data_IF_877269399203
#
_entry.id   IF_877269399203
#
_cell.length_a   1.000
_cell.length_b   1.000
_cell.length_c   1.000
_cell.angle_alpha   90.00
_cell.angle_beta   90.00
_cell.angle_gamma   90.00
#
_symmetry.space_group_name_H-M   'P 1'
#
loop_
_entity.id
_entity.type
_entity.pdbx_description
1 polymer ?
#
# COMPACT_ATOMS: atom_id res chain seq x y z
N UNK A 1 -0.25 -11.32 15.90
CA UNK A 1 -0.42 -10.20 14.52
C UNK A 1 -2.15 -9.86 14.49
N UNK A 2 -3.06 -10.95 14.37
CA UNK A 2 -4.36 -10.17 14.08
C UNK A 2 -4.67 -8.90 15.79
N UNK A 3 -4.93 -9.82 16.75
CA UNK A 3 -4.83 -8.98 18.05
C UNK A 3 -4.31 -8.19 17.89
N UNK A 4 -2.65 -7.79 17.73
CA UNK A 4 -2.36 -7.13 17.94
C UNK A 4 -2.19 -5.50 16.82
N UNK A 5 -2.85 -6.00 15.73
CA UNK A 5 -3.35 -5.19 14.22
C UNK A 5 -4.78 -4.19 15.18
N UNK A 6 -5.91 -5.02 15.34
CA UNK A 6 -6.89 -4.68 16.35
C UNK A 6 -6.85 -3.81 17.85
N UNK A 7 -5.88 -4.15 18.68
CA UNK A 7 -5.16 -3.58 19.81
C UNK A 7 -4.93 -1.91 19.12
N UNK A 8 -4.04 -2.05 17.95
CA UNK A 8 -3.50 -0.91 17.38
C UNK A 8 -4.38 0.15 17.06
N UNK A 9 -5.73 -0.09 16.31
CA UNK A 9 -6.78 0.34 15.60
C UNK A 9 -7.48 0.35 16.79
N UNK A 10 -8.24 -0.17 17.28
CA UNK A 10 -9.16 0.46 18.81
C UNK A 10 -8.10 1.31 19.69
N UNK A 11 -6.87 1.67 19.82
CA UNK A 11 -6.20 2.47 20.34
C UNK A 11 -6.78 4.32 20.20
N UNK A 12 -6.77 4.76 21.56
CA UNK A 12 -7.96 6.40 20.76
C UNK A 12 -7.01 7.08 20.00
N UNK A 13 -5.55 6.99 20.13
CA UNK A 13 -4.94 8.14 19.38
C UNK A 13 -4.54 7.11 17.83
N UNK A 14 -5.31 6.13 17.20
CA UNK A 14 -5.78 5.94 16.02
C UNK A 14 -6.28 6.77 15.12
N UNK A 15 -7.19 7.17 15.58
CA UNK A 15 -8.14 8.08 15.04
C UNK A 15 -7.39 10.15 14.68
N UNK A 16 -6.45 10.05 16.04
CA UNK A 16 -5.60 11.34 15.60
C UNK A 16 -4.87 11.36 14.93
N UNK A 17 -4.04 9.76 14.87
CA UNK A 17 -3.09 9.48 14.00
C UNK A 17 -3.70 9.67 12.54
N UNK A 18 -4.73 8.85 11.53
CA UNK A 18 -5.32 9.18 10.78
C UNK A 18 -5.60 10.75 10.27
N UNK A 19 -6.32 11.37 11.28
CA UNK A 19 -6.61 13.08 10.90
C UNK A 19 -4.87 13.81 11.13
N UNK A 20 -3.99 13.38 11.84
CA UNK A 20 -2.45 13.76 11.70
C UNK A 20 -1.87 13.62 10.48
N UNK A 21 -2.30 12.37 9.78
CA UNK A 21 -1.38 12.10 8.31
C UNK A 21 -2.37 12.56 7.40
N UNK A 22 -3.55 13.12 7.29
CA UNK A 22 -3.82 14.08 6.26
C UNK A 22 -4.02 15.62 6.18
N UNK A 23 -3.03 15.64 6.86
CA UNK A 23 -2.73 17.01 7.38
C UNK A 23 -1.98 17.23 5.78
N UNK A 24 -1.41 18.40 5.20
CA UNK A 24 -1.15 19.12 4.01
C UNK A 24 0.90 18.90 3.91
N UNK A 25 0.84 18.79 5.60
CA UNK A 25 2.39 18.70 5.88
C UNK A 25 2.90 16.95 5.47
N UNK A 26 1.84 16.21 5.16
CA UNK A 26 1.75 14.66 4.86
C UNK A 26 1.74 14.67 3.41
N UNK A 27 2.70 14.74 2.24
CA UNK A 27 2.76 14.57 1.11
C UNK A 27 2.02 13.27 0.80
N UNK A 28 1.98 12.12 1.20
CA UNK A 28 1.57 10.62 1.24
C UNK A 28 0.47 10.96 0.91
N UNK A 29 -0.64 11.81 1.36
CA UNK A 29 -2.20 11.65 1.69
C UNK A 29 -2.77 11.86 0.01
N UNK A 30 -1.55 12.60 -1.04
CA UNK A 30 -2.07 12.70 -2.17
C UNK A 30 -1.90 11.33 -2.80
N UNK A 31 -0.92 10.48 -2.09
CA UNK A 31 -0.50 9.27 -3.37
C UNK A 31 -1.58 8.90 -4.30
N UNK A 32 -3.04 8.15 -3.61
CA UNK A 32 -3.71 7.65 -4.17
C UNK A 32 -4.71 8.35 -5.07
N UNK A 33 -4.54 9.74 -5.01
CA UNK A 33 -5.54 10.74 -5.85
C UNK A 33 -4.86 11.69 -6.26
N UNK A 34 -3.33 11.65 -6.64
CA UNK A 34 -2.94 12.68 -7.17
C UNK A 34 -3.14 12.23 -8.85
N UNK A 35 -3.53 13.69 -9.83
CA UNK A 35 -4.05 13.43 -10.92
C UNK A 35 -5.30 12.27 -11.30
N UNK A 36 -5.14 12.51 -12.75
CA UNK A 36 -6.16 11.03 -13.13
C UNK A 36 -5.64 10.13 -13.45
N UNK A 37 -6.35 9.00 -12.32
CA UNK A 37 -5.68 7.77 -12.58
C UNK A 37 -6.26 6.50 -13.80
N UNK A 38 -5.51 6.15 -14.32
CA UNK A 38 -5.52 5.38 -15.44
C UNK A 38 -5.36 3.68 -14.79
N UNK A 39 -6.44 3.06 -14.58
CA UNK A 39 -6.04 2.05 -13.93
C UNK A 39 -5.32 1.11 -14.69
N UNK A 40 -5.62 1.25 -15.76
CA UNK A 40 -4.58 0.67 -16.76
C UNK A 40 -3.23 0.84 -17.40
N UNK A 41 -3.08 2.01 -17.60
CA UNK A 41 -1.98 2.51 -17.93
C UNK A 41 -1.06 3.16 -16.85
N UNK A 42 0.17 3.23 -17.05
CA UNK A 42 1.23 3.77 -16.39
C UNK A 42 0.93 4.93 -17.00
N UNK A 43 1.20 6.20 -16.37
CA UNK A 43 1.02 7.48 -16.83
C UNK A 43 2.30 8.72 -15.82
N UNK A 44 3.08 9.83 -15.95
CA UNK A 44 3.23 10.84 -15.85
C UNK A 44 3.13 11.09 -14.22
N UNK A 45 1.75 11.36 -13.77
CA UNK A 45 0.88 11.34 -12.80
C UNK A 45 1.21 9.96 -11.87
N UNK A 46 1.74 8.73 -12.04
CA UNK A 46 1.63 7.92 -11.22
C UNK A 46 3.49 8.40 -10.69
N UNK A 47 4.49 8.28 -11.53
CA UNK A 47 5.48 8.64 -11.41
C UNK A 47 5.84 9.78 -10.50
N UNK A 48 5.20 11.11 -10.55
CA UNK A 48 4.83 12.23 -9.02
C UNK A 48 4.58 11.33 -8.44
N UNK A 49 3.59 10.82 -8.12
CA UNK A 49 2.68 9.77 -7.10
C UNK A 49 3.52 9.28 -5.90
N UNK A 50 4.66 8.21 -6.71
CA UNK A 50 5.31 7.71 -5.98
C UNK A 50 6.27 8.39 -5.45
N UNK A 51 6.91 9.68 -5.86
CA UNK A 51 7.82 10.30 -5.52
C UNK A 51 7.47 11.23 -3.82
N UNK A 52 5.45 11.11 -3.49
CA UNK A 52 4.69 11.31 -2.01
C UNK A 52 4.96 10.71 -1.11
N UNK A 53 5.36 9.32 -1.31
CA UNK A 53 5.79 8.09 -0.76
C UNK A 53 7.24 7.82 -0.79
N UNK A 54 8.31 8.87 -1.21
CA UNK A 54 9.42 8.75 -1.40
C UNK A 54 10.42 7.64 -2.14
N UNK A 55 9.82 7.22 -3.04
CA UNK A 55 10.13 6.26 -4.30
C UNK A 55 10.21 6.83 -5.20
N UNK A 56 11.06 6.47 -5.90
CA UNK A 56 11.34 6.97 -7.46
C UNK A 56 11.93 6.03 -8.57
N UNK A 57 11.21 6.45 -9.47
CA UNK A 57 11.68 5.12 -10.74
C UNK A 57 12.85 5.94 -11.26
N UNK A 58 13.58 4.61 -12.10
CA UNK A 58 15.09 5.10 -12.73
C UNK A 58 14.57 5.97 -14.25
N UNK A 59 14.91 6.86 -14.85
CA UNK A 59 15.00 7.81 -15.78
C UNK A 59 14.27 7.02 -17.17
N UNK A 60 15.51 5.60 -17.63
CA UNK A 60 15.02 4.69 -18.33
C UNK A 60 14.07 4.02 -18.03
N UNK A 61 13.57 3.34 -16.80
CA UNK A 61 12.51 2.59 -17.01
C UNK A 61 11.16 3.55 -16.87
N UNK A 62 11.40 4.68 -16.26
CA UNK A 62 10.10 5.75 -16.51
C UNK A 62 10.05 5.97 -17.84
N UNK A 63 10.31 6.34 -19.32
CA UNK A 63 10.44 6.40 -20.05
C UNK A 63 9.91 5.03 -20.85
N UNK A 64 10.58 3.81 -20.72
CA UNK A 64 10.00 2.24 -20.88
C UNK A 64 8.41 2.29 -20.40
N UNK A 65 7.96 2.38 -19.13
CA UNK A 65 6.57 2.55 -18.50
C UNK A 65 5.90 3.62 -19.36
N UNK A 66 6.04 4.78 -20.42
CA UNK A 66 5.54 5.46 -20.09
C UNK A 66 5.02 5.39 -22.29
N UNK A 67 6.00 4.59 -22.56
CA UNK A 67 6.17 4.90 -24.20
C UNK A 67 6.66 3.64 -24.72
N UNK A 68 7.26 2.62 -23.82
CA UNK A 68 7.64 1.65 -24.44
C UNK A 68 7.16 -0.07 -23.85
N UNK A 69 7.94 -1.21 -24.43
CA UNK A 69 7.15 -2.50 -24.12
C UNK A 69 6.71 -2.81 -22.90
N UNK A 70 7.73 -2.41 -21.55
CA UNK A 70 7.22 -2.58 -20.40
C UNK A 70 6.02 -2.23 -19.82
N UNK A 71 5.10 -0.84 -20.38
CA UNK A 71 4.49 -0.07 -19.77
C UNK A 71 3.42 -0.85 -20.65
N UNK A 72 3.30 -1.28 -21.41
CA UNK A 72 2.28 -2.13 -22.56
C UNK A 72 1.95 -3.89 -21.88
N UNK A 73 3.30 -4.31 -21.75
CA UNK A 73 3.51 -5.40 -20.95
C UNK A 73 2.60 -5.70 -19.46
N UNK A 74 2.82 -4.51 -18.57
CA UNK A 74 2.17 -3.97 -17.16
C UNK A 74 0.55 -3.65 -17.31
N UNK A 75 0.54 -3.05 -18.16
CA UNK A 75 -1.10 -2.70 -18.90
C UNK A 75 -1.56 -4.41 -19.11
N UNK A 76 -1.35 -5.01 -20.20
CA UNK A 76 -1.93 -6.05 -20.89
C UNK A 76 -2.17 -7.19 -19.12
N UNK A 77 -1.24 -7.04 -18.06
CA UNK A 77 -1.78 -7.47 -16.73
C UNK A 77 -3.24 -7.18 -16.06
N UNK A 78 -2.50 -5.63 -16.05
CA UNK A 78 -3.52 -4.88 -15.12
C UNK A 78 -4.80 -4.73 -15.84
N UNK A 79 -4.92 -5.39 -16.88
CA UNK A 79 -6.17 -5.08 -17.56
C UNK A 79 -7.21 -6.09 -17.07
N UNK A 80 -6.56 -7.27 -16.70
CA UNK A 80 -7.17 -8.56 -16.46
C UNK A 80 -7.37 -8.25 -14.51
N UNK A 81 -7.26 -7.63 -14.01
CA UNK A 81 -6.93 -7.07 -12.57
C UNK A 81 -8.40 -5.88 -12.33
N UNK A 82 -9.08 -6.26 -11.78
CA UNK A 82 -10.13 -5.17 -11.87
C UNK A 82 -9.89 -3.98 -10.59
N UNK A 83 -10.30 -2.72 -10.63
CA UNK A 83 -9.57 -1.89 -9.89
C UNK A 83 -10.46 -1.28 -8.41
N UNK A 84 -11.44 -1.99 -8.41
CA UNK A 84 -12.17 -1.91 -7.25
C UNK A 84 -12.04 -3.00 -6.04
N UNK A 85 -11.70 -3.57 -6.62
CA UNK A 85 -11.57 -5.33 -5.29
C UNK A 85 -10.48 -4.62 -4.46
N UNK A 86 -11.67 -5.18 -3.09
CA UNK A 86 -10.91 -4.63 -1.83
C UNK A 86 -10.24 -6.20 -1.75
N UNK A 87 -9.02 -5.51 -0.80
CA UNK A 87 -8.20 -6.93 -0.02
C UNK A 87 -9.10 -7.41 0.59
N UNK A 88 -10.13 -7.72 0.99
CA UNK A 88 -10.81 -8.78 1.42
C UNK A 88 -12.16 -9.86 0.62
N UNK A 89 -11.45 -9.31 -0.38
CA UNK A 89 -12.49 -10.22 -1.58
C UNK A 89 -12.33 -11.35 -1.94
N UNK A 90 -13.25 -12.33 -1.56
CA UNK A 90 -13.39 -13.62 -1.88
C UNK A 90 -12.38 -13.78 -3.76
N UNK A 91 -12.87 -12.76 -4.14
CA UNK A 91 -12.05 -12.88 -5.87
C UNK A 91 -10.36 -12.59 -5.81
N UNK A 92 -9.50 -12.39 -4.68
CA UNK A 92 -7.74 -12.00 -4.53
C UNK A 92 -7.53 -12.89 -5.09
N UNK A 93 -7.42 -13.94 -5.20
CA UNK A 93 -6.55 -14.56 -5.57
C UNK A 93 -5.41 -15.08 -6.92
N UNK A 94 -6.89 -14.63 -7.87
CA UNK A 94 -6.43 -14.68 -8.94
C UNK A 94 -5.91 -12.98 -9.64
N UNK A 95 -6.78 -11.78 -9.12
CA UNK A 95 -5.82 -10.77 -9.30
C UNK A 95 -4.36 -10.71 -8.30
N UNK A 96 -4.34 -11.15 -7.25
CA UNK A 96 -2.82 -10.93 -6.60
C UNK A 96 -2.13 -12.05 -7.76
N UNK A 97 -1.90 -13.00 -8.51
CA UNK A 97 -1.60 -14.15 -8.68
C UNK A 97 -0.92 -12.68 -10.28
N UNK A 98 -1.89 -12.07 -10.99
CA UNK A 98 -1.70 -10.86 -11.86
C UNK A 98 -0.70 -9.89 -11.58
N UNK A 99 -0.83 -9.78 -10.35
CA UNK A 99 -0.67 -8.72 -9.76
C UNK A 99 1.40 -8.85 -9.52
N UNK A 100 1.49 -10.33 -8.86
CA UNK A 100 2.95 -10.83 -8.70
C UNK A 100 3.54 -10.77 -10.54
N UNK A 101 3.00 -11.72 -11.40
CA UNK A 101 3.79 -11.29 -12.27
C UNK A 101 3.77 -9.68 -12.69
N UNK A 102 2.88 -9.03 -12.57
CA UNK A 102 3.27 -7.89 -13.45
C UNK A 102 4.38 -6.90 -12.05
N UNK A 103 4.43 -7.70 -11.02
CA UNK A 103 5.77 -7.19 -9.98
C UNK A 103 6.92 -7.43 -10.84
N UNK A 104 6.67 -9.22 -11.13
CA UNK A 104 7.83 -9.54 -11.60
C UNK A 104 8.80 -9.45 -12.54
N UNK A 105 7.94 -8.80 -13.46
CA UNK A 105 8.25 -7.80 -14.71
C UNK A 105 9.04 -6.43 -14.48
N UNK A 106 8.23 -5.29 -13.90
CA UNK A 106 8.67 -4.19 -12.83
C UNK A 106 9.99 -4.45 -12.55
N UNK A 107 10.44 -5.46 -12.00
CA UNK A 107 11.32 -6.10 -11.06
C UNK A 107 12.67 -5.89 -11.89
N UNK A 108 12.24 -6.64 -13.00
CA UNK A 108 13.36 -7.10 -14.15
C UNK A 108 14.39 -5.85 -14.27
N UNK A 109 14.00 -4.73 -14.71
CA UNK A 109 14.88 -3.28 -14.97
C UNK A 109 15.85 -3.08 -13.51
N UNK A 110 17.22 -2.99 -13.71
CA UNK A 110 17.85 -2.46 -12.74
C UNK A 110 17.42 -1.28 -11.84
N UNK A 111 17.74 -1.22 -10.45
CA UNK A 111 16.70 -0.06 -9.81
C UNK A 111 15.25 -0.45 -9.95
N UNK A 112 14.54 -1.17 -10.14
CA UNK A 112 13.53 -1.63 -9.68
C UNK A 112 13.29 -2.30 -8.58
N UNK A 113 13.31 -2.72 -7.69
CA UNK A 113 13.03 -2.90 -6.45
C UNK A 113 11.56 -3.48 -5.81
N UNK A 114 11.29 -4.73 -4.74
CA UNK A 114 9.98 -4.41 -4.53
C UNK A 114 9.15 -3.58 -4.23
N UNK A 115 10.13 -2.52 -3.85
CA UNK A 115 9.60 -1.22 -2.79
C UNK A 115 9.09 -0.67 -3.97
N UNK A 116 9.57 -0.31 -5.45
CA UNK A 116 9.47 0.54 -6.45
C UNK A 116 8.47 0.52 -7.12
N UNK A 117 8.32 -1.38 -7.11
CA UNK A 117 7.34 -2.22 -8.84
C UNK A 117 6.09 -2.11 -7.48
N UNK A 118 6.11 -2.73 -6.34
CA UNK A 118 4.98 -2.91 -5.41
C UNK A 118 4.73 -1.62 -5.22
N UNK A 119 5.40 -0.25 -4.99
CA UNK A 119 4.54 1.19 -4.95
C UNK A 119 3.86 0.88 -5.69
N UNK A 120 3.74 0.75 -7.05
CA UNK A 120 3.37 1.25 -8.64
C UNK A 120 1.94 0.57 -8.44
N UNK A 121 2.29 -0.93 -7.99
CA UNK A 121 1.22 -1.35 -8.21
C UNK A 121 -0.15 -1.41 -6.79
N UNK A 122 0.33 -0.87 -5.92
CA UNK A 122 -0.59 -0.59 -4.77
C UNK A 122 -0.96 0.40 -5.30
N UNK A 123 -0.45 1.94 -6.30
CA UNK A 123 -1.43 3.03 -6.61
C UNK A 123 -1.67 2.25 -7.81
N UNK A 124 -2.33 1.81 -8.63
CA UNK A 124 -3.16 1.47 -8.88
C UNK A 124 -4.19 0.42 -9.10
N UNK A 125 -3.95 -0.49 -7.49
CA UNK A 125 -4.85 -1.12 -7.25
C UNK A 125 -4.71 -0.78 -5.35
N UNK A 126 -5.13 0.39 -4.91
CA UNK A 126 -4.91 0.75 -3.78
C UNK A 126 -5.96 0.12 -2.77
N UNK A 127 -6.96 -0.56 -2.69
CA UNK A 127 -7.97 -1.20 -2.22
C UNK A 127 -7.18 -2.57 -2.06
N UNK A 128 -6.45 -3.51 -2.64
CA UNK A 128 -6.23 -4.76 -3.53
C UNK A 128 -4.77 -4.98 -2.11
N UNK A 129 -3.53 -3.95 -2.82
CA UNK A 129 -2.66 -4.46 -2.18
C UNK A 129 -1.69 -3.30 -1.59
N UNK A 130 -1.30 -3.58 -0.49
CA UNK A 130 -0.28 -2.59 0.74
C UNK A 130 0.72 -2.02 -0.51
N UNK A 131 1.14 -0.68 -0.05
CA UNK A 131 2.44 -0.08 -0.43
C UNK A 131 3.65 -1.04 0.88
N UNK A 132 4.40 -1.81 -0.38
CA UNK A 132 5.71 -2.34 0.39
C UNK A 132 6.24 -1.38 1.32
N UNK A 133 5.90 -0.83 2.36
CA UNK A 133 6.87 0.67 2.87
C UNK A 133 8.11 -0.12 4.12
N UNK A 134 8.93 0.03 3.91
CA UNK A 134 9.71 -0.93 4.88
C UNK A 134 9.75 -0.35 6.60
N UNK A 135 8.76 0.69 6.62
CA UNK A 135 8.44 1.14 8.05
C UNK A 135 7.19 0.47 8.38
N UNK A 136 6.33 -0.56 7.53
CA UNK A 136 5.00 -0.80 7.81
C UNK A 136 5.34 -2.68 8.14
N UNK A 137 6.57 -2.79 6.76
CA UNK A 137 6.96 -3.91 7.05
C UNK A 137 8.07 -4.57 8.03
N UNK A 138 8.68 -3.88 8.64
CA UNK A 138 9.39 -3.87 9.83
C UNK A 138 8.65 -3.79 11.00
N UNK A 139 7.32 -2.96 11.14
CA UNK A 139 5.93 -2.74 12.27
C UNK A 139 6.02 -4.17 12.46
N UNK A 140 5.75 -4.96 11.41
CA UNK A 140 4.82 -6.27 11.22
C UNK A 140 5.62 -7.61 11.55
N UNK A 141 7.16 -7.35 11.20
CA UNK A 141 7.94 -8.43 11.32
C UNK A 141 7.79 -9.31 9.75
N UNK A 142 7.21 -8.85 8.98
CA UNK A 142 6.99 -9.18 7.85
C UNK A 142 8.04 -8.93 6.47
N UNK A 143 8.95 -10.26 5.95
CA UNK A 143 9.79 -10.03 5.23
C UNK A 143 9.70 -10.99 3.76
N UNK A 144 8.93 -12.02 3.54
CA UNK A 144 8.49 -12.86 2.73
C UNK A 144 7.83 -12.76 1.98
N UNK A 145 6.47 -12.16 2.14
CA UNK A 145 5.16 -11.65 1.02
C UNK A 145 4.75 -10.61 1.77
N UNK A 146 5.16 -9.42 1.05
CA UNK A 146 4.36 -8.09 1.26
C UNK A 146 3.27 -7.81 1.25
N UNK A 147 2.47 -8.71 0.14
CA UNK A 147 0.75 -8.41 0.22
C UNK A 147 0.30 -8.91 1.21
N UNK A 148 0.88 -10.68 0.75
CA UNK A 148 -0.56 -11.85 1.68
C UNK A 148 -0.48 -11.63 3.19
N UNK A 149 -0.25 -10.61 3.88
CA UNK A 149 -0.03 -10.07 5.64
C UNK A 149 -1.51 -9.33 5.57
N UNK A 150 -1.77 -8.50 4.69
CA UNK A 150 -2.52 -7.79 4.24
C UNK A 150 -4.05 -9.08 4.07
N UNK A 151 -4.09 -9.66 3.07
CA UNK A 151 -5.13 -10.55 2.49
C UNK A 151 -5.19 -11.14 3.68
N UNK A 152 -4.90 -11.94 4.72
CA UNK A 152 -5.30 -13.17 5.90
C UNK A 152 -5.13 -11.89 7.22
N UNK A 153 -4.68 -10.51 7.22
CA UNK A 153 -5.32 -9.98 8.21
C UNK A 153 -6.44 -9.37 7.86
N UNK A 154 -7.21 -8.70 6.91
CA UNK A 154 -8.36 -8.40 6.23
C UNK A 154 -9.61 -9.57 6.29
N UNK A 155 -9.00 -10.69 5.95
CA UNK A 155 -10.16 -11.96 5.96
C UNK A 155 -9.95 -12.79 7.17
N UNK A 156 -9.62 -12.69 8.23
CA UNK A 156 -9.28 -13.26 9.19
C UNK A 156 -10.32 -12.98 10.59
N UNK A 157 -10.84 -13.69 11.29
CA UNK A 157 -11.60 -13.97 12.05
C UNK A 157 -13.40 -12.87 11.28
N UNK A 158 -13.60 -13.42 10.52
CA UNK A 158 -14.40 -12.98 9.75
C UNK A 158 -14.70 -11.73 9.05
N UNK A 159 -13.18 -10.97 8.99
CA UNK A 159 -13.07 -9.22 8.41
C UNK A 159 -13.26 -8.24 9.72
N UNK A 160 -13.17 -9.14 10.65
CA UNK A 160 -13.35 -7.99 12.15
C UNK A 160 -12.44 -6.82 11.93
N UNK A 161 -11.11 -6.93 11.65
CA UNK A 161 -10.03 -6.04 11.06
C UNK A 161 -10.63 -4.89 10.55
N UNK A 162 -11.17 -5.38 9.00
CA UNK A 162 -11.76 -4.42 8.01
C UNK A 162 -13.19 -3.66 8.89
N UNK A 163 -14.19 -3.75 9.21
CA UNK A 163 -15.29 -2.73 10.07
C UNK A 163 -14.34 -2.24 11.37
N UNK A 164 -13.32 -2.48 11.91
CA UNK A 164 -12.79 -1.63 13.11
C UNK A 164 -12.25 -0.28 12.61
N UNK A 165 -11.23 -0.96 11.50
CA UNK A 165 -10.93 0.13 10.47
C UNK A 165 -11.59 1.32 9.77
N UNK A 166 -12.40 0.64 9.24
CA UNK A 166 -13.67 1.41 8.62
C UNK A 166 -14.34 2.29 9.98
N UNK A 167 -14.45 2.05 11.02
CA UNK A 167 -14.88 2.99 11.98
C UNK A 167 -13.66 4.01 12.01
N UNK A 168 -12.98 3.39 12.30
CA UNK A 168 -11.59 4.24 12.81
C UNK A 168 -11.19 5.88 11.73
N UNK A 169 -11.76 5.07 10.77
CA UNK A 169 -11.27 5.54 9.51
C UNK A 169 -12.38 7.08 9.11
N UNK A 170 -13.65 6.51 9.66
CA UNK A 170 -14.88 6.98 9.35
C UNK A 170 -14.99 8.56 10.47
N UNK A 171 -14.72 7.72 11.64
CA UNK A 171 -14.37 8.61 12.99
C UNK A 171 -13.26 9.97 12.84
N UNK A 172 -12.28 9.45 11.87
CA UNK A 172 -11.17 10.66 11.93
C UNK A 172 -11.58 11.17 10.27
N UNK A 173 -13.10 11.07 9.56
CA UNK A 173 -13.41 12.19 8.46
C UNK A 173 -12.51 11.76 7.25
N UNK A 174 -12.61 10.60 6.94
CA UNK A 174 -11.01 9.96 6.27
C UNK A 174 -12.45 9.53 5.22
N UNK A 175 -12.76 10.31 3.96
CA UNK A 175 -13.85 9.70 2.57
C UNK A 175 -13.11 9.09 1.97
N UNK A 176 -11.47 9.73 1.13
CA UNK A 176 -10.90 9.42 0.06
C UNK A 176 -9.87 8.56 0.31
N UNK A 177 -9.64 7.77 1.71
CA UNK A 177 -9.00 7.07 1.66
C UNK A 177 -9.29 5.58 1.52
N UNK A 178 -8.80 4.31 1.22
CA UNK A 178 -9.34 2.96 1.24
C UNK A 178 -8.77 2.40 2.83
N UNK A 179 -9.73 1.55 3.24
CA UNK A 179 -9.37 0.78 4.46
C UNK A 179 -7.93 0.43 4.84
N UNK A 180 -6.94 0.11 3.72
CA UNK A 180 -6.48 -1.09 3.52
C UNK A 180 -5.12 0.39 4.04
N UNK A 181 -5.44 0.89 3.29
CA UNK A 181 -4.30 2.28 3.33
C UNK A 181 -4.74 2.88 4.89
N UNK A 182 -5.29 3.23 5.43
CA UNK A 182 -5.79 3.58 6.83
C UNK A 182 -5.08 2.69 7.43
N UNK A 183 -5.21 1.13 7.64
CA UNK A 183 -3.98 0.32 8.43
C UNK A 183 -3.44 0.66 8.53
N UNK A 184 -2.17 1.11 6.89
CA UNK A 184 -0.78 1.33 6.96
C UNK A 184 -0.62 2.62 7.23
N UNK A 185 -1.60 3.22 7.51
CA UNK A 185 -1.31 4.53 7.71
C UNK A 185 -1.56 4.73 9.53
N UNK A 186 -1.84 4.10 10.28
CA UNK A 186 -1.65 3.90 11.70
C UNK A 186 -0.62 3.26 11.68
N UNK A 187 -0.42 2.07 11.63
CA UNK A 187 0.78 1.49 11.27
C UNK A 187 2.33 2.50 11.42
N UNK A 188 1.96 2.87 10.26
CA UNK A 188 3.36 3.66 9.73
C UNK A 188 3.48 4.93 10.95
N UNK A 189 2.18 5.51 11.44
CA UNK A 189 2.30 7.02 12.18
C UNK A 189 2.86 6.40 13.81
N UNK A 190 2.59 4.70 14.02
CA UNK A 190 3.31 4.25 15.33
C UNK A 190 4.56 4.03 15.31
N UNK A 191 4.89 3.62 14.03
CA UNK A 191 6.40 2.85 14.01
C UNK A 191 7.25 3.91 13.20
N UNK A 192 7.47 4.93 12.32
CA UNK A 192 7.81 5.76 12.06
C UNK A 192 9.09 6.34 12.50
N UNK A 193 9.15 6.39 13.79
CA UNK A 193 10.06 7.55 14.48
C UNK A 193 11.09 6.75 15.06
N UNK A 194 10.52 5.24 15.39
CA UNK A 194 11.38 4.75 16.17
C UNK A 194 11.85 3.31 15.01
N UNK A 195 11.53 3.41 13.96
CA UNK A 195 12.23 2.41 12.53
C UNK A 195 13.74 2.56 12.88
N UNK A 196 14.41 1.63 12.75
CA UNK A 196 15.93 1.61 12.72
C UNK A 196 16.03 1.10 11.21
N UNK A 197 16.95 1.39 10.26
CA UNK A 197 16.99 0.68 8.98
C UNK A 197 17.60 -0.85 9.32
N UNK A 198 18.36 -1.23 10.21
CA UNK A 198 18.70 -2.24 10.90
C UNK A 198 18.95 -2.33 12.39
N UNK A 199 18.36 -3.61 12.64
CA UNK A 199 18.48 -4.21 14.04
C UNK A 199 17.23 -3.71 14.72
N UNK A 200 16.23 -3.43 13.85
CA UNK A 200 14.83 -2.76 14.44
C UNK A 200 14.24 -3.53 15.28
N UNK A 201 13.34 -3.18 16.27
CA UNK A 201 12.81 -4.27 16.97
C UNK A 201 11.33 -4.84 16.50
N UNK A 202 11.14 -4.30 15.42
CA UNK A 202 9.25 -4.00 14.52
C UNK A 202 8.39 -3.10 15.78
N UNK A 203 7.45 -2.91 15.96
CA UNK A 203 6.30 -2.65 16.32
C UNK A 203 6.02 -3.18 17.56
N UNK A 204 5.76 -2.49 18.24
CA UNK A 204 6.25 -2.56 20.01
C UNK A 204 4.59 -1.86 20.47
N UNK A 205 3.42 -2.53 20.64
CA UNK A 205 2.34 -2.48 21.39
C UNK A 205 2.54 -2.32 22.65
N UNK A 206 2.71 -1.01 23.58
CA UNK A 206 3.01 -1.07 24.99
C UNK A 206 1.73 -1.77 25.38
N UNK A 207 1.64 -2.39 26.62
CA UNK A 207 0.91 -2.92 27.23
C UNK A 207 0.08 -2.21 28.20
#
# INVERSE_FOLDING_TARGET
MLEDLLRLVDDPLAVADLRRSDSPFYPRRRFEFLGDVDPVRVTPGDLVALTLVGVSVPAGVALDLLEGDLGLDVADLLRHVPADVPVASPLVPDPLRLLGMARDLLEEPVGMDLRTAGTLLARKRPLLVPVPDPVVLCALGSTDDPWGWAVWAFTADGGVLGDVVAAARAEAGLVTMGDLRALETVIWMRHHREHLRTHCAGLRLHA
#
